data_IF_423318517915
#
_entry.id   IF_423318517915
#
_cell.length_a   1.000
_cell.length_b   1.000
_cell.length_c   1.000
_cell.angle_alpha   90.00
_cell.angle_beta   90.00
_cell.angle_gamma   90.00
#
_symmetry.space_group_name_H-M   'P 1'
#
loop_
_entity.id
_entity.type
_entity.pdbx_description
1 polymer ?
#
# COMPACT_ATOMS: atom_id res chain seq x y z
N UNK A 1 -15.42 -9.88 26.92
CA UNK A 1 -15.55 -11.40 27.34
C UNK A 1 -13.90 -12.07 26.65
N UNK A 2 -12.83 -12.66 27.27
CA UNK A 2 -12.03 -13.20 26.93
C UNK A 2 -12.38 -14.87 26.02
N UNK A 3 -11.93 -15.08 24.82
CA UNK A 3 -11.87 -16.23 24.16
C UNK A 3 -11.26 -17.21 24.81
N UNK A 4 -12.20 -18.22 25.32
CA UNK A 4 -11.47 -19.38 25.98
C UNK A 4 -10.33 -19.87 25.03
N UNK A 5 -8.92 -20.07 25.88
CA UNK A 5 -7.97 -20.64 25.28
C UNK A 5 -8.10 -21.84 24.09
N UNK A 6 -9.05 -22.99 24.37
CA UNK A 6 -8.75 -24.14 23.82
C UNK A 6 -9.71 -23.55 22.62
N UNK A 7 -10.50 -22.60 22.49
CA UNK A 7 -11.22 -22.13 21.44
C UNK A 7 -10.23 -21.87 20.69
N UNK A 8 -9.84 -20.57 21.16
CA UNK A 8 -8.55 -19.46 20.14
C UNK A 8 -7.58 -20.45 19.67
N UNK A 9 -6.91 -21.05 20.36
CA UNK A 9 -5.98 -22.66 20.38
C UNK A 9 -6.98 -23.25 18.67
N UNK A 10 -8.06 -24.14 18.81
CA UNK A 10 -8.84 -24.58 17.81
C UNK A 10 -8.84 -23.35 16.39
N UNK A 11 -9.17 -21.99 16.82
CA UNK A 11 -9.37 -21.38 15.83
C UNK A 11 -8.53 -21.30 15.11
N UNK A 12 -6.82 -20.71 15.71
CA UNK A 12 -5.99 -20.57 14.69
C UNK A 12 -5.41 -22.00 14.08
N UNK A 13 -5.45 -23.31 14.73
CA UNK A 13 -5.25 -24.57 14.07
C UNK A 13 -6.45 -24.70 12.82
N UNK A 14 -7.38 -24.35 12.78
CA UNK A 14 -8.62 -24.36 11.44
C UNK A 14 -8.18 -23.26 10.86
N UNK A 15 -7.28 -22.39 10.97
CA UNK A 15 -7.28 -21.37 9.94
C UNK A 15 -5.56 -21.90 9.15
N UNK A 16 -4.70 -22.40 9.67
CA UNK A 16 -3.59 -23.18 9.72
C UNK A 16 -4.13 -24.23 8.88
N UNK A 17 -5.04 -25.35 8.53
CA UNK A 17 -5.45 -26.14 7.76
C UNK A 17 -5.92 -25.35 6.85
N UNK A 18 -6.67 -24.56 6.93
CA UNK A 18 -7.45 -24.15 5.94
C UNK A 18 -6.94 -23.46 4.68
N UNK A 19 -5.42 -22.54 5.03
CA UNK A 19 -4.48 -22.23 4.40
C UNK A 19 -3.56 -22.74 3.50
N UNK A 20 -3.00 -24.35 4.54
CA UNK A 20 -2.04 -25.40 4.11
C UNK A 20 -3.42 -26.91 3.42
N UNK A 21 -4.54 -26.51 2.91
CA UNK A 21 -5.34 -27.55 2.46
C UNK A 21 -5.12 -27.28 0.69
N UNK A 22 -4.68 -28.44 0.17
CA UNK A 22 -4.64 -28.82 -1.60
C UNK A 22 -6.19 -28.52 -1.54
N UNK A 23 -7.47 -28.27 -1.31
CA UNK A 23 -8.50 -27.34 -1.90
C UNK A 23 -9.34 -26.32 -1.08
N UNK A 24 -7.76 -25.57 -0.80
CA UNK A 24 -7.80 -24.29 -0.02
C UNK A 24 -8.56 -23.29 -1.13
N UNK A 25 -10.10 -22.49 -1.02
CA UNK A 25 -10.84 -21.68 -1.94
C UNK A 25 -9.97 -20.30 -1.94
N UNK A 26 -8.75 -20.22 -0.95
CA UNK A 26 -7.40 -19.46 -1.00
C UNK A 26 -6.08 -19.94 -1.91
N UNK A 27 -6.34 -21.15 -2.65
CA UNK A 27 -5.28 -22.17 -3.23
C UNK A 27 -5.12 -21.14 -4.38
N UNK A 28 -3.86 -20.50 -4.79
CA UNK A 28 -3.38 -20.08 -5.73
C UNK A 28 -2.67 -22.05 -6.35
N UNK A 29 -3.42 -22.10 -7.15
CA UNK A 29 -2.74 -23.71 -7.53
C UNK A 29 -1.15 -23.16 -7.97
N UNK A 30 -0.49 -24.89 -7.54
CA UNK A 30 0.62 -25.10 -7.50
C UNK A 30 2.22 -24.25 -7.08
N UNK A 31 1.28 -23.13 -5.91
CA UNK A 31 2.39 -22.17 -5.46
C UNK A 31 2.32 -22.74 -4.00
N UNK A 32 3.75 -22.70 -3.34
CA UNK A 32 3.74 -22.96 -1.98
C UNK A 32 3.66 -22.18 -1.03
N UNK A 33 3.11 -22.33 0.25
CA UNK A 33 2.49 -21.54 0.98
C UNK A 33 3.53 -21.31 2.74
N UNK A 34 4.15 -19.68 2.67
CA UNK A 34 4.66 -19.34 3.58
C UNK A 34 3.95 -18.60 5.15
N UNK A 35 4.07 -19.45 6.32
CA UNK A 35 3.44 -18.76 7.48
C UNK A 35 4.24 -18.26 7.88
N UNK A 36 4.05 -17.12 8.70
CA UNK A 36 4.94 -16.35 9.78
C UNK A 36 3.77 -16.35 10.35
N UNK A 37 3.90 -17.10 12.04
CA UNK A 37 2.72 -17.11 13.16
C UNK A 37 3.45 -16.48 14.13
N UNK A 38 2.52 -15.25 14.04
CA UNK A 38 3.42 -13.97 15.29
C UNK A 38 2.28 -14.45 16.57
N UNK A 39 3.16 -14.18 17.68
CA UNK A 39 2.74 -14.54 19.00
C UNK A 39 1.50 -13.21 19.06
N UNK A 40 0.64 -12.90 19.85
CA UNK A 40 0.23 -11.37 20.75
C UNK A 40 1.84 -10.44 21.38
N UNK A 41 1.55 -9.35 20.95
CA UNK A 41 2.87 -8.44 21.98
C UNK A 41 2.64 -8.60 23.56
N UNK A 42 3.19 -7.64 24.24
CA UNK A 42 3.17 -7.56 25.56
C UNK A 42 1.91 -6.59 25.85
N UNK A 43 1.75 -6.15 26.57
CA UNK A 43 1.01 -4.96 27.14
C UNK A 43 1.20 -3.85 28.22
N UNK A 44 1.17 -2.55 28.48
CA UNK A 44 1.68 -1.86 29.62
C UNK A 44 0.28 -1.51 30.02
N UNK A 45 -0.62 -2.47 31.02
CA UNK A 45 -2.30 -1.43 31.68
C UNK A 45 -1.62 -0.12 31.96
N UNK A 46 -0.44 0.24 33.01
CA UNK A 46 -0.53 1.50 33.20
C UNK A 46 -0.29 2.61 32.38
N UNK A 47 -0.39 2.20 31.04
CA UNK A 47 -0.15 2.93 30.13
C UNK A 47 -1.88 3.13 29.16
N UNK A 48 -2.80 2.80 29.44
CA UNK A 48 -4.38 2.11 28.67
C UNK A 48 -5.14 3.76 28.60
N UNK A 49 -5.72 4.29 28.56
CA UNK A 49 -6.49 5.52 28.29
C UNK A 49 -7.47 5.26 29.50
N UNK A 50 -8.03 3.76 29.11
CA UNK A 50 -9.11 3.66 29.60
C UNK A 50 -9.05 2.67 31.21
N UNK A 51 -9.15 3.31 32.66
CA UNK A 51 -8.97 2.09 33.63
C UNK A 51 -9.49 1.09 33.53
N UNK A 52 -10.96 0.53 32.88
CA UNK A 52 -11.32 -0.12 32.82
C UNK A 52 -11.11 -1.38 31.80
N UNK A 53 -9.99 -1.21 31.40
CA UNK A 53 -8.56 -1.95 29.96
C UNK A 53 -8.36 -2.82 30.75
N UNK A 54 -8.13 -2.56 31.90
CA UNK A 54 -7.03 -3.34 32.97
C UNK A 54 -7.77 -4.19 33.46
N UNK A 55 -8.71 -4.36 33.32
CA UNK A 55 -9.43 -5.58 34.16
C UNK A 55 -9.88 -6.29 33.22
N UNK A 56 -9.09 -6.57 31.91
CA UNK A 56 -9.77 -7.89 30.71
C UNK A 56 -8.62 -7.43 29.89
N UNK A 57 -7.49 -6.93 29.46
CA UNK A 57 -6.02 -6.93 29.27
C UNK A 57 -4.94 -6.67 30.35
N UNK A 58 -4.96 -8.25 30.57
CA UNK A 58 -3.31 -8.02 31.49
C UNK A 58 -2.23 -8.63 30.74
N UNK A 59 -0.93 -8.87 31.33
CA UNK A 59 0.19 -9.14 30.71
C UNK A 59 -0.28 -10.91 31.00
N UNK A 60 -0.60 -11.80 32.12
CA UNK A 60 -0.95 -12.41 32.23
C UNK A 60 -2.00 -12.96 31.46
N UNK A 61 -3.04 -12.52 30.98
CA UNK A 61 -4.04 -12.78 29.79
C UNK A 61 -3.30 -12.87 28.45
N UNK A 62 -2.35 -11.92 28.39
CA UNK A 62 -1.99 -11.82 26.67
C UNK A 62 -0.80 -12.99 27.01
N UNK A 63 0.09 -13.27 28.00
CA UNK A 63 1.27 -14.35 27.84
C UNK A 63 0.36 -15.85 27.53
N UNK A 64 -0.54 -15.74 28.55
CA UNK A 64 -1.26 -17.13 27.99
C UNK A 64 -1.28 -17.45 26.35
N UNK A 65 -2.07 -16.50 25.68
CA UNK A 65 -2.58 -16.60 24.28
C UNK A 65 -1.10 -16.46 23.38
N UNK A 66 -0.06 -15.68 23.67
CA UNK A 66 1.33 -15.70 23.26
C UNK A 66 1.93 -17.61 23.24
N UNK A 67 1.56 -17.99 24.58
CA UNK A 67 2.55 -19.61 24.97
C UNK A 67 1.12 -20.24 23.80
N UNK A 68 0.05 -20.06 24.04
CA UNK A 68 -0.72 -20.88 22.68
C UNK A 68 -0.48 -21.52 21.52
N UNK A 69 -0.25 -19.49 20.94
CA UNK A 69 0.57 -19.37 19.82
C UNK A 69 1.98 -20.22 19.91
N UNK A 70 2.94 -20.14 20.68
CA UNK A 70 3.85 -21.10 20.21
C UNK A 70 4.03 -22.81 20.33
N UNK A 71 2.88 -22.92 21.10
CA UNK A 71 2.66 -24.23 21.46
C UNK A 71 1.82 -24.56 19.83
N UNK A 72 1.01 -24.28 18.89
CA UNK A 72 0.14 -24.66 17.68
C UNK A 72 1.60 -24.15 16.64
N UNK A 73 2.44 -22.91 16.68
CA UNK A 73 3.81 -23.06 16.07
C UNK A 73 4.09 -24.85 15.96
N UNK A 74 4.74 -24.34 16.97
CA UNK A 74 5.64 -25.87 17.34
C UNK A 74 5.23 -27.12 17.23
N UNK A 75 4.13 -27.28 16.76
CA UNK A 75 2.95 -28.89 16.51
C UNK A 75 2.87 -28.64 14.74
N UNK A 76 2.65 -27.18 14.56
CA UNK A 76 2.79 -27.47 13.12
C UNK A 76 3.99 -27.36 12.25
N UNK A 77 5.07 -27.07 12.97
CA UNK A 77 6.89 -26.77 12.53
C UNK A 77 7.32 -28.39 12.39
N UNK A 78 6.44 -29.34 13.36
CA UNK A 78 6.80 -30.66 13.41
C UNK A 78 6.07 -31.11 12.36
N UNK A 79 5.11 -30.75 11.77
CA UNK A 79 4.24 -31.71 10.75
C UNK A 79 4.51 -31.49 9.52
N UNK A 80 5.75 -30.01 9.39
CA UNK A 80 5.89 -29.61 7.92
C UNK A 80 7.02 -30.62 7.36
N UNK A 81 7.72 -31.95 8.17
CA UNK A 81 8.18 -32.42 8.03
C UNK A 81 7.54 -33.51 7.34
N UNK A 82 6.15 -33.69 7.59
CA UNK A 82 5.30 -35.08 7.59
C UNK A 82 4.33 -35.00 6.67
N UNK A 83 3.89 -33.84 6.20
CA UNK A 83 2.84 -33.81 5.47
C UNK A 83 3.43 -32.53 4.71
N UNK A 84 4.73 -33.02 3.54
CA UNK A 84 4.96 -32.91 2.68
C UNK A 84 3.48 -32.86 1.04
N UNK A 85 2.87 -32.24 1.59
CA UNK A 85 1.27 -32.84 0.35
C UNK A 85 1.46 -31.43 -0.98
N UNK A 86 1.18 -32.00 -1.96
CA UNK A 86 1.31 -31.99 -3.35
C UNK A 86 1.73 -30.42 -3.73
N UNK A 87 1.04 -29.13 -2.46
CA UNK A 87 1.33 -27.67 -2.63
C UNK A 87 2.54 -27.42 -2.23
N UNK A 88 3.08 -27.67 -0.86
CA UNK A 88 4.03 -27.30 -0.26
C UNK A 88 4.17 -26.42 0.58
N UNK A 89 4.34 -26.37 1.89
CA UNK A 89 4.40 -25.62 2.97
C UNK A 89 5.31 -25.61 3.78
N UNK A 90 5.47 -24.01 4.33
CA UNK A 90 6.25 -23.97 5.52
C UNK A 90 5.81 -22.92 6.84
N UNK A 91 6.07 -23.30 7.56
CA UNK A 91 5.97 -22.15 9.10
C UNK A 91 7.34 -22.13 9.77
N UNK A 92 7.09 -20.52 9.87
CA UNK A 92 8.08 -20.14 11.36
C UNK A 92 7.19 -19.32 12.06
N UNK A 93 7.51 -19.57 13.58
CA UNK A 93 6.77 -18.77 14.38
C UNK A 93 7.85 -17.64 15.18
N UNK A 94 6.75 -16.30 15.04
CA UNK A 94 7.81 -15.44 15.63
C UNK A 94 7.28 -14.71 16.91
N UNK A 95 7.80 -14.95 17.92
CA UNK A 95 8.08 -14.94 19.43
C UNK A 95 7.59 -13.23 19.77
N UNK A 96 6.41 -12.21 18.98
CA UNK A 96 6.83 -10.43 19.00
C UNK A 96 7.10 -10.07 20.78
N UNK A 97 6.19 -11.08 22.27
CA UNK A 97 6.22 -10.92 23.45
C UNK A 97 7.62 -10.89 23.71
N UNK A 98 7.96 -12.04 23.17
CA UNK A 98 9.66 -12.51 24.03
C UNK A 98 10.71 -11.16 23.31
N UNK A 99 10.30 -10.83 21.51
CA UNK A 99 11.09 -9.63 21.14
C UNK A 99 11.00 -8.16 21.92
N UNK A 100 10.06 -7.68 22.49
CA UNK A 100 9.85 -6.39 23.05
C UNK A 100 10.54 -6.70 24.08
N UNK A 101 10.37 -7.60 25.25
CA UNK A 101 10.89 -7.65 26.46
C UNK A 101 11.53 -8.14 26.90
N UNK A 102 12.52 -8.96 25.89
CA UNK A 102 13.77 -8.91 25.96
C UNK A 102 14.62 -7.85 25.54
N UNK A 103 14.50 -7.14 24.29
CA UNK A 103 14.77 -5.91 24.00
C UNK A 103 14.56 -5.29 25.21
N UNK A 104 13.64 -4.75 25.97
CA UNK A 104 13.77 -3.89 27.34
C UNK A 104 14.12 -3.76 28.25
N UNK A 105 15.02 -5.10 28.68
CA UNK A 105 15.91 -5.82 29.55
C UNK A 105 14.60 -6.54 30.78
N UNK A 106 13.48 -6.74 30.40
CA UNK A 106 13.11 -7.88 30.90
C UNK A 106 11.75 -6.79 32.25
N UNK A 107 11.98 -5.96 32.65
CA UNK A 107 11.16 -5.17 33.47
C UNK A 107 10.28 -4.12 32.99
N UNK A 108 8.88 -4.30 33.65
CA UNK A 108 7.41 -3.58 32.82
C UNK A 108 8.14 -1.96 33.01
N UNK A 109 8.42 -1.56 33.43
CA UNK A 109 9.29 0.11 33.73
C UNK A 109 9.65 0.51 32.12
N UNK A 110 10.83 -0.36 32.13
CA UNK A 110 11.46 0.54 30.46
C UNK A 110 10.41 -0.55 29.79
N UNK A 111 9.18 -1.62 29.35
CA UNK A 111 8.29 -1.28 27.97
C UNK A 111 7.62 0.00 27.93
N UNK A 112 7.81 0.92 28.60
CA UNK A 112 7.00 2.05 28.31
C UNK A 112 7.58 2.63 26.74
N UNK A 113 8.77 2.70 26.24
CA UNK A 113 9.56 3.58 25.08
C UNK A 113 8.96 2.65 23.62
N UNK A 114 7.99 1.44 24.18
CA UNK A 114 7.47 0.16 22.77
C UNK A 114 6.25 0.47 23.09
N UNK A 115 5.33 1.12 23.91
CA UNK A 115 3.99 1.41 23.72
C UNK A 115 3.52 2.61 23.13
N UNK A 116 2.52 3.02 22.76
CA UNK A 116 1.80 4.52 22.65
C UNK A 116 0.68 4.42 23.67
N UNK A 117 0.14 3.49 23.48
CA UNK A 117 -1.16 3.64 24.69
C UNK A 117 -1.12 2.47 25.51
N UNK A 118 -0.03 1.38 25.51
CA UNK A 118 0.15 0.29 26.34
C UNK A 118 -0.88 -0.59 25.55
N UNK A 119 -1.69 -0.84 24.55
CA UNK A 119 -2.00 -1.88 23.71
C UNK A 119 -1.24 -1.62 21.96
N UNK A 120 -1.05 -0.90 21.63
CA UNK A 120 -0.25 -0.61 20.64
C UNK A 120 1.03 -0.59 20.67
N UNK A 121 1.73 -0.87 19.60
CA UNK A 121 3.53 -0.73 19.89
C UNK A 121 3.76 0.65 19.46
N UNK A 122 4.67 1.87 19.56
CA UNK A 122 5.40 2.60 19.47
C UNK A 122 6.38 2.18 18.13
N UNK A 123 6.70 3.40 17.50
CA UNK A 123 7.78 2.74 16.41
C UNK A 123 8.71 2.07 17.05
N UNK A 124 9.12 2.61 17.75
CA UNK A 124 10.16 1.43 18.50
C UNK A 124 10.06 -0.08 18.63
N UNK A 125 8.18 -0.21 19.34
CA UNK A 125 7.92 -1.44 19.04
C UNK A 125 7.71 -1.96 17.81
N UNK A 126 7.20 -1.46 16.83
CA UNK A 126 6.73 -1.60 15.71
C UNK A 126 8.18 -2.36 15.22
N UNK A 127 9.74 -1.43 15.15
CA UNK A 127 10.53 -1.67 14.26
C UNK A 127 11.22 -2.85 15.43
N UNK A 128 11.35 -3.45 16.65
CA UNK A 128 11.84 -4.14 17.14
C UNK A 128 11.19 -5.71 16.63
N UNK A 129 9.87 -5.97 16.35
CA UNK A 129 9.12 -6.76 16.24
C UNK A 129 9.41 -7.23 14.49
N UNK A 130 8.90 -6.10 13.99
CA UNK A 130 9.71 -6.09 12.22
C UNK A 130 11.15 -6.39 12.16
N UNK A 131 12.08 -6.14 12.50
CA UNK A 131 13.82 -7.13 12.61
C UNK A 131 13.68 -7.79 12.77
N UNK A 132 12.79 -8.79 13.74
CA UNK A 132 12.63 -10.32 14.15
C UNK A 132 11.78 -10.81 12.70
N UNK A 133 10.86 -10.88 12.63
CA UNK A 133 10.22 -10.86 11.38
C UNK A 133 11.17 -10.80 10.47
N UNK A 134 11.46 -10.14 9.76
CA UNK A 134 12.03 -9.32 8.72
C UNK A 134 13.47 -10.84 8.28
N UNK A 135 13.71 -11.11 9.88
CA UNK A 135 15.25 -12.01 9.94
C UNK A 135 15.05 -13.43 9.92
N UNK A 136 13.59 -13.77 10.23
CA UNK A 136 12.85 -15.18 10.07
C UNK A 136 12.54 -15.30 8.57
N UNK A 137 11.76 -14.44 7.84
CA UNK A 137 11.48 -14.39 6.55
C UNK A 137 13.25 -14.51 5.43
N UNK A 138 13.79 -13.35 5.97
CA UNK A 138 15.09 -13.63 5.18
C UNK A 138 15.92 -15.19 5.16
N UNK A 139 15.81 -15.68 6.05
CA UNK A 139 16.73 -16.86 6.82
C UNK A 139 16.20 -17.88 6.89
N UNK A 140 14.48 -18.01 6.41
CA UNK A 140 14.09 -19.21 6.81
C UNK A 140 12.82 -19.46 5.65
N UNK A 141 12.65 -18.29 4.91
CA UNK A 141 12.26 -18.04 3.16
C UNK A 141 13.19 -17.92 2.75
N UNK A 142 14.01 -18.11 2.52
CA UNK A 142 15.10 -17.43 1.51
C UNK A 142 14.89 -18.24 0.42
N UNK A 143 14.81 -17.54 -1.05
CA UNK A 143 14.36 -18.38 -2.00
C UNK A 143 12.81 -18.90 -2.60
N UNK A 144 11.69 -18.03 -1.95
CA UNK A 144 10.57 -18.05 -2.12
C UNK A 144 9.58 -16.99 -2.42
N UNK A 145 10.63 -16.21 -3.07
CA UNK A 145 9.89 -14.67 -3.30
C UNK A 145 9.54 -13.70 -2.45
N UNK A 146 10.08 -13.77 -1.23
CA UNK A 146 9.44 -13.14 -0.05
C UNK A 146 10.71 -11.90 -0.01
N UNK A 147 11.74 -12.43 -0.46
CA UNK A 147 12.93 -11.50 -0.41
C UNK A 147 12.85 -10.07 -0.68
N UNK A 148 12.58 -8.82 -0.04
CA UNK A 148 12.45 -7.29 -0.91
C UNK A 148 13.04 -6.95 -1.68
N UNK A 149 14.64 -7.52 -1.61
CA UNK A 149 15.91 -7.23 -2.52
C UNK A 149 15.90 -8.03 -3.99
N UNK A 150 15.09 -9.13 -3.82
CA UNK A 150 15.22 -9.94 -5.12
C UNK A 150 14.50 -9.30 -6.44
N UNK A 151 15.32 -8.31 -6.86
CA UNK A 151 15.20 -7.66 -8.55
C UNK A 151 13.84 -8.33 -9.48
N UNK A 152 13.96 -9.99 -9.37
CA UNK A 152 13.06 -10.58 -10.02
C UNK A 152 11.44 -10.65 -9.62
N UNK A 153 11.48 -10.54 -8.40
CA UNK A 153 10.36 -10.45 -7.87
C UNK A 153 9.33 -9.32 -7.57
N UNK A 154 10.26 -8.19 -7.62
CA UNK A 154 9.53 -6.81 -7.08
C UNK A 154 8.69 -6.39 -8.28
N UNK A 155 8.14 -6.66 -9.04
CA UNK A 155 6.95 -6.74 -9.93
C UNK A 155 5.61 -6.97 -9.33
N UNK A 156 5.52 -7.88 -8.55
CA UNK A 156 4.04 -8.29 -8.03
C UNK A 156 3.59 -7.43 -6.95
N UNK A 157 4.43 -6.46 -6.13
CA UNK A 157 3.90 -6.88 -4.54
C UNK A 157 4.07 -5.33 -3.82
N UNK A 158 4.77 -4.22 -4.61
CA UNK A 158 4.74 -2.70 -3.83
C UNK A 158 3.70 -1.92 -4.70
N UNK A 159 3.14 -0.89 -3.80
CA UNK A 159 2.50 0.08 -4.69
C UNK A 159 3.67 0.94 -5.64
N UNK A 160 3.06 1.06 -7.03
CA UNK A 160 4.13 0.47 -8.42
C UNK A 160 4.51 2.16 -8.23
N UNK A 161 5.92 2.02 -7.19
CA UNK A 161 6.65 3.22 -7.39
C UNK A 161 8.15 2.89 -7.43
N UNK A 162 8.62 3.00 -9.04
CA UNK A 162 9.79 2.60 -9.46
C UNK A 162 10.76 3.86 -9.73
N UNK A 163 12.03 3.67 -8.63
CA UNK A 163 12.93 4.49 -8.89
C UNK A 163 13.89 4.73 -10.08
N UNK A 164 13.63 6.07 -10.53
CA UNK A 164 14.21 6.10 -11.38
C UNK A 164 13.87 5.75 -13.21
N UNK A 165 12.87 5.37 -13.55
CA UNK A 165 12.28 5.18 -14.64
C UNK A 165 11.20 5.93 -15.15
N UNK A 166 11.12 5.82 -16.31
CA UNK A 166 10.94 6.79 -17.40
C UNK A 166 9.20 6.75 -17.99
N UNK A 167 8.70 7.59 -18.70
CA UNK A 167 7.35 7.18 -19.12
C UNK A 167 7.65 5.59 -20.44
N UNK A 168 8.66 5.58 -21.05
CA UNK A 168 8.95 4.38 -21.99
C UNK A 168 8.90 3.26 -21.51
N UNK A 169 9.79 3.55 -19.62
CA UNK A 169 9.87 2.12 -19.19
C UNK A 169 7.94 1.60 -18.88
N UNK A 170 7.96 2.42 -18.28
CA UNK A 170 6.60 2.49 -17.69
C UNK A 170 5.50 2.10 -18.00
N UNK A 171 5.59 2.35 -19.65
CA UNK A 171 4.85 1.72 -20.94
C UNK A 171 4.89 0.59 -20.85
N UNK A 172 5.94 -0.44 -20.74
CA UNK A 172 6.32 -1.73 -20.84
C UNK A 172 5.63 -2.39 -19.71
N UNK A 173 5.45 -1.73 -18.41
CA UNK A 173 5.34 -2.26 -17.20
C UNK A 173 3.64 -2.99 -17.20
N UNK A 174 2.88 -1.71 -18.48
CA UNK A 174 1.33 -2.55 -18.49
C UNK A 174 0.76 -3.72 -18.16
N UNK A 175 1.41 -4.62 -18.89
CA UNK A 175 1.38 -6.01 -19.19
C UNK A 175 1.52 -6.63 -17.64
N UNK A 176 2.94 -6.49 -16.44
CA UNK A 176 2.69 -6.80 -15.75
C UNK A 176 2.18 -6.13 -14.41
N UNK A 177 1.42 -4.89 -14.88
CA UNK A 177 0.40 -4.49 -13.32
C UNK A 177 -0.84 -4.53 -13.41
N UNK A 178 -1.15 -4.08 -14.68
CA UNK A 178 -2.58 -4.48 -15.15
C UNK A 178 -3.33 -6.16 -15.65
N UNK A 179 -4.20 -6.66 -15.39
CA UNK A 179 -4.56 -7.83 -15.50
C UNK A 179 -5.93 -8.04 -16.83
N UNK A 180 -5.35 -8.84 -18.09
CA UNK A 180 -6.05 -8.55 -19.26
C UNK A 180 -7.59 -9.25 -19.05
N UNK A 181 -8.13 -8.13 -19.81
CA UNK A 181 -9.62 -8.90 -20.03
C UNK A 181 -9.75 -10.38 -19.84
N UNK A 182 -9.24 -11.34 -20.07
CA UNK A 182 -9.42 -12.67 -19.92
C UNK A 182 -9.48 -13.19 -18.67
N UNK A 183 -8.90 -12.53 -17.16
CA UNK A 183 -8.93 -13.20 -16.63
C UNK A 183 -9.63 -12.02 -15.09
N UNK A 184 -10.08 -11.58 -16.12
CA UNK A 184 -11.29 -10.29 -15.25
C UNK A 184 -11.75 -10.44 -13.80
N UNK A 185 -12.21 -12.43 -13.66
CA UNK A 185 -12.84 -13.00 -13.02
C UNK A 185 -12.03 -13.06 -11.56
N UNK A 186 -10.60 -13.01 -11.69
CA UNK A 186 -10.18 -13.32 -10.59
C UNK A 186 -9.22 -12.42 -9.90
N UNK A 187 -9.08 -11.08 -11.01
CA UNK A 187 -8.47 -10.07 -10.52
C UNK A 187 -9.09 -8.80 -9.53
N UNK A 188 -7.81 -7.82 -8.93
CA UNK A 188 -8.76 -7.15 -8.06
C UNK A 188 -8.81 -6.22 -8.62
N UNK A 189 -9.92 -5.54 -8.70
CA UNK A 189 -10.40 -3.77 -9.16
C UNK A 189 -9.67 -3.13 -8.73
N UNK A 190 -8.86 -2.24 -9.70
CA UNK A 190 -8.18 -1.31 -9.01
C UNK A 190 -9.03 0.30 -9.26
N UNK A 191 -9.38 1.17 -8.40
CA UNK A 191 -10.24 2.46 -8.81
C UNK A 191 -9.64 3.83 -8.57
N UNK A 192 -8.45 3.64 -8.28
CA UNK A 192 -7.43 4.90 -8.19
C UNK A 192 -6.30 4.40 -8.68
N UNK A 193 -5.90 5.32 -10.13
CA UNK A 193 -4.30 5.26 -10.67
C UNK A 193 -3.82 6.78 -10.42
N UNK A 194 -2.57 6.59 -9.59
CA UNK A 194 -1.67 8.13 -9.96
C UNK A 194 -0.53 8.11 -10.73
N UNK A 195 -0.51 8.59 -11.70
CA UNK A 195 0.00 8.67 -13.06
C UNK A 195 1.11 10.03 -12.39
N UNK A 196 2.33 10.03 -11.62
CA UNK A 196 3.56 11.07 -11.09
C UNK A 196 4.86 10.35 -11.56
N UNK A 197 4.84 11.18 -13.12
CA UNK A 197 6.01 10.82 -13.94
C UNK A 197 6.32 12.25 -14.74
N UNK A 198 7.72 12.13 -14.92
CA UNK A 198 8.11 13.33 -16.17
C UNK A 198 9.43 13.88 -15.55
N UNK A 199 9.38 13.21 -14.24
CA UNK A 199 11.13 13.99 -13.61
C UNK A 199 12.36 13.10 -13.95
N UNK A 200 12.37 12.11 -14.33
CA UNK A 200 13.20 11.29 -14.96
C UNK A 200 13.48 12.09 -16.47
N UNK A 201 11.74 11.64 -16.87
CA UNK A 201 12.05 12.21 -18.42
C UNK A 201 12.41 13.23 -19.15
N UNK A 202 12.41 14.42 -18.09
CA UNK A 202 12.75 15.52 -18.16
C UNK A 202 14.79 15.61 -17.91
N UNK A 203 15.42 14.53 -18.07
CA UNK A 203 16.37 14.37 -18.19
C UNK A 203 17.58 15.06 -19.48
N UNK A 204 18.50 16.04 -19.22
CA UNK A 204 18.85 16.00 -20.23
C UNK A 204 19.56 14.99 -21.03
N UNK A 205 20.28 14.72 -22.37
CA UNK A 205 20.73 14.09 -23.11
C UNK A 205 22.52 14.09 -22.94
N UNK A 206 23.31 13.39 -22.46
CA UNK A 206 22.77 11.57 -23.26
C UNK A 206 22.19 10.64 -21.98
N UNK A 207 21.69 11.19 -20.80
CA UNK A 207 21.26 10.20 -20.14
C UNK A 207 20.11 9.70 -20.71
N UNK A 208 20.30 7.82 -20.10
CA UNK A 208 19.28 7.09 -20.25
C UNK A 208 17.76 6.99 -20.02
N UNK A 209 17.98 8.07 -19.00
CA UNK A 209 16.11 8.01 -18.20
C UNK A 209 15.99 9.29 -19.61
N UNK A 210 16.72 9.92 -20.02
CA UNK A 210 15.75 10.93 -21.09
C UNK A 210 15.23 10.52 -22.08
N UNK A 211 13.53 11.45 -22.17
CA UNK A 211 12.69 11.04 -23.21
C UNK A 211 12.25 12.16 -23.74
N UNK A 212 12.03 12.53 -25.08
CA UNK A 212 11.65 13.51 -25.66
C UNK A 212 10.39 14.21 -25.50
N UNK A 213 9.99 15.69 -25.02
CA UNK A 213 9.02 16.07 -24.96
C UNK A 213 8.09 15.04 -25.63
N UNK A 214 7.86 14.78 -27.02
CA UNK A 214 6.89 15.34 -28.15
C UNK A 214 6.63 13.20 -27.60
N UNK A 215 7.70 12.23 -27.22
CA UNK A 215 7.62 10.83 -26.44
C UNK A 215 6.73 11.24 -25.38
N UNK A 216 7.33 11.65 -24.38
CA UNK A 216 6.53 11.85 -23.13
C UNK A 216 4.89 12.29 -23.39
N UNK A 217 4.68 13.27 -24.54
CA UNK A 217 3.20 13.59 -24.49
C UNK A 217 2.43 12.08 -25.11
N UNK A 218 3.32 11.60 -26.01
CA UNK A 218 2.27 10.67 -27.09
C UNK A 218 2.33 9.55 -25.80
N UNK A 219 3.29 9.13 -25.09
CA UNK A 219 3.58 8.26 -23.71
C UNK A 219 2.25 8.02 -22.99
N UNK A 220 2.31 9.46 -22.24
CA UNK A 220 0.95 9.81 -21.49
C UNK A 220 0.05 9.57 -22.18
N UNK A 221 -0.90 10.02 -23.23
CA UNK A 221 -1.89 9.46 -24.21
C UNK A 221 -2.41 8.04 -24.11
N UNK A 222 -0.99 7.42 -24.69
CA UNK A 222 -1.24 5.86 -24.45
C UNK A 222 -1.35 5.31 -23.45
N UNK A 223 -0.95 5.71 -21.87
CA UNK A 223 -1.01 5.10 -21.15
C UNK A 223 -2.66 5.43 -20.35
N UNK A 224 -2.72 6.67 -20.38
CA UNK A 224 -4.57 7.27 -20.60
C UNK A 224 -5.24 6.42 -21.50
N UNK A 225 -5.09 5.56 -22.38
CA UNK A 225 -5.47 5.12 -23.48
C UNK A 225 -5.61 4.13 -22.68
N UNK A 226 -4.95 3.25 -22.48
CA UNK A 226 -4.84 2.04 -21.98
C UNK A 226 -5.53 1.83 -20.65
N UNK A 227 -5.32 2.73 -19.76
CA UNK A 227 -6.56 3.01 -18.68
C UNK A 227 -7.81 2.88 -19.02
N UNK A 228 -8.44 3.42 -19.77
CA UNK A 228 -9.30 4.41 -20.14
C UNK A 228 -10.27 3.78 -21.08
N UNK A 229 -9.48 3.55 -22.09
CA UNK A 229 -10.37 3.20 -23.58
C UNK A 229 -11.59 1.53 -23.46
N UNK A 230 -12.31 1.64 -24.23
CA UNK A 230 -13.22 0.37 -24.07
C UNK A 230 -12.22 -1.03 -24.85
N UNK A 231 -11.66 -0.56 -25.86
CA UNK A 231 -10.77 -0.98 -26.58
C UNK A 231 -9.41 -1.97 -26.28
N UNK A 232 -8.86 -1.09 -24.90
CA UNK A 232 -8.15 -1.82 -24.12
C UNK A 232 -7.68 -2.81 -23.76
N UNK A 233 -7.01 -3.62 -23.66
CA UNK A 233 -6.44 -4.79 -23.51
C UNK A 233 -7.01 -5.26 -22.45
N UNK A 234 -6.94 -4.27 -21.32
CA UNK A 234 -6.91 -4.17 -19.66
C UNK A 234 -8.52 -4.18 -18.94
N UNK A 235 -8.28 -4.62 -17.61
CA UNK A 235 -9.77 -5.21 -17.03
C UNK A 235 -9.86 -3.65 -16.61
N UNK A 236 -8.96 -2.75 -15.89
CA UNK A 236 -9.10 -1.39 -15.78
C UNK A 236 -9.99 -0.71 -16.28
N UNK A 237 -9.52 -0.85 -17.62
CA UNK A 237 -9.95 -0.15 -18.60
C UNK A 237 -12.09 -0.19 -18.67
N UNK A 238 -12.28 -1.29 -18.07
CA UNK A 238 -14.21 -1.32 -17.70
C UNK A 238 -14.52 -1.46 -16.51
N UNK A 239 -13.64 -1.22 -15.43
CA UNK A 239 -13.87 -0.33 -14.32
C UNK A 239 -14.15 0.78 -13.97
N UNK A 240 -15.40 1.25 -13.39
CA UNK A 240 -15.02 2.39 -12.48
C UNK A 240 -13.84 3.09 -11.92
N UNK A 241 -12.74 3.66 -12.83
CA UNK A 241 -11.73 4.14 -12.66
C UNK A 241 -11.28 5.82 -12.22
N UNK A 242 -10.88 6.02 -11.38
CA UNK A 242 -10.34 7.67 -11.34
C UNK A 242 -8.69 7.89 -11.34
N UNK A 243 -8.20 9.03 -12.26
CA UNK A 243 -6.80 9.21 -12.27
C UNK A 243 -6.76 10.17 -12.33
N UNK A 244 -5.63 10.60 -10.91
CA UNK A 244 -5.07 11.48 -10.64
C UNK A 244 -3.35 11.61 -11.97
N UNK A 245 -3.46 12.49 -12.16
CA UNK A 245 -2.48 13.11 -13.02
C UNK A 245 -1.56 13.96 -12.00
N UNK A 246 -0.26 13.97 -12.03
CA UNK A 246 0.54 14.63 -10.79
C UNK A 246 1.59 15.36 -11.57
N UNK A 247 2.17 16.57 -11.50
CA UNK A 247 3.14 17.08 -12.89
C UNK A 247 3.97 17.02 -11.83
N UNK A 248 5.36 16.42 -12.39
CA UNK A 248 7.08 16.40 -11.80
C UNK A 248 7.19 17.74 -10.80
N UNK A 249 7.64 18.03 -10.07
CA UNK A 249 8.24 19.43 -9.14
C UNK A 249 9.23 19.85 -9.49
N UNK A 250 9.23 21.04 -8.09
CA UNK A 250 10.43 21.85 -9.16
C UNK A 250 11.38 20.96 -8.36
N UNK A 251 13.03 21.13 -9.02
CA UNK A 251 14.04 20.92 -8.75
C UNK A 251 15.08 22.59 -7.99
N UNK A 252 16.00 22.25 -6.69
CA UNK A 252 16.89 23.29 -6.52
C UNK A 252 17.99 22.97 -6.65
N UNK A 253 18.69 22.80 -8.16
CA UNK A 253 19.92 22.70 -8.64
C UNK A 253 21.12 23.05 -7.80
N UNK A 254 21.09 23.93 -6.35
CA UNK A 254 21.98 23.83 -5.82
C UNK A 254 22.13 22.92 -4.77
N UNK A 255 21.28 22.24 -4.72
CA UNK A 255 21.28 21.04 -3.62
C UNK A 255 22.04 19.58 -4.15
N UNK A 256 21.77 20.12 -5.34
CA UNK A 256 22.34 18.43 -6.56
C UNK A 256 24.11 18.36 -5.92
N UNK A 257 23.93 16.88 -6.22
CA UNK A 257 25.75 16.97 -6.43
C UNK A 257 26.35 17.38 -7.59
N UNK A 258 27.71 17.42 -7.64
CA UNK A 258 28.09 18.05 -8.64
C UNK A 258 27.75 17.56 -10.23
N UNK A 259 27.70 16.18 -10.03
CA UNK A 259 27.29 15.42 -11.08
C UNK A 259 26.06 15.48 -11.98
N UNK A 260 25.24 15.46 -11.04
CA UNK A 260 23.72 15.80 -11.33
C UNK A 260 23.36 17.33 -12.16
N UNK A 261 24.33 18.30 -11.72
CA UNK A 261 23.80 19.90 -12.37
C UNK A 261 23.83 19.20 -13.72
N UNK A 262 24.86 18.60 -14.62
CA UNK A 262 24.89 18.76 -15.79
C UNK A 262 23.93 18.13 -16.76
N UNK A 263 22.84 17.27 -16.07
CA UNK A 263 21.56 16.70 -16.76
C UNK A 263 20.56 17.17 -16.33
N UNK A 264 20.07 18.03 -15.48
CA UNK A 264 18.85 18.51 -15.17
C UNK A 264 18.95 20.29 -15.13
N UNK A 265 17.94 20.67 -15.62
CA UNK A 265 17.67 22.22 -15.25
C UNK A 265 16.19 22.13 -14.93
N UNK A 266 15.79 23.08 -13.99
CA UNK A 266 14.44 23.99 -13.56
C UNK A 266 13.57 24.21 -15.17
N UNK A 267 14.24 24.63 -15.70
CA UNK A 267 13.94 24.77 -17.33
C UNK A 267 13.27 23.40 -18.18
N UNK A 268 13.79 22.55 -18.23
CA UNK A 268 13.80 21.52 -18.84
C UNK A 268 12.50 20.77 -18.40
N UNK A 269 12.44 20.69 -17.06
CA UNK A 269 11.28 19.95 -15.82
C UNK A 269 10.48 20.90 -15.86
N UNK A 270 10.02 22.18 -16.26
CA UNK A 270 9.35 23.22 -16.32
C UNK A 270 8.20 22.44 -17.49
N UNK A 271 9.01 22.26 -18.37
CA UNK A 271 8.17 21.82 -19.78
C UNK A 271 8.02 20.89 -19.74
N UNK A 272 7.81 19.82 -18.96
CA UNK A 272 7.29 18.50 -18.72
C UNK A 272 6.24 18.60 -17.85
N UNK A 273 6.15 19.74 -16.64
CA UNK A 273 4.84 20.09 -15.98
C UNK A 273 3.96 20.94 -16.68
N UNK A 274 4.40 21.89 -17.73
CA UNK A 274 3.44 21.92 -18.43
C UNK A 274 2.91 21.39 -19.65
N UNK A 275 3.36 20.12 -19.89
CA UNK A 275 3.42 18.94 -20.78
C UNK A 275 1.87 18.48 -20.22
N UNK A 276 2.33 17.78 -18.74
CA UNK A 276 1.31 17.31 -17.86
C UNK A 276 -0.21 17.65 -17.47
N UNK A 277 -0.06 18.88 -17.62
CA UNK A 277 -0.88 20.13 -17.43
C UNK A 277 -2.03 20.54 -18.71
N UNK A 278 -1.36 20.62 -19.80
CA UNK A 278 -2.27 19.94 -20.98
C UNK A 278 -2.84 18.87 -21.05
N UNK A 279 -1.78 17.73 -21.53
CA UNK A 279 -2.46 16.24 -21.44
C UNK A 279 -3.62 16.54 -20.23
N UNK A 280 -3.10 16.74 -19.39
CA UNK A 280 -4.97 16.80 -17.95
C UNK A 280 -5.86 17.73 -18.37
N UNK A 281 -5.74 18.60 -18.70
CA UNK A 281 -6.85 19.73 -19.48
C UNK A 281 -8.00 18.94 -20.73
N UNK A 282 -6.95 18.28 -21.72
CA UNK A 282 -7.23 17.29 -22.97
C UNK A 282 -8.21 16.58 -22.12
N UNK A 283 -7.96 15.54 -21.68
CA UNK A 283 -8.30 14.53 -21.27
C UNK A 283 -9.59 14.96 -20.15
N UNK A 284 -9.56 16.07 -19.33
CA UNK A 284 -10.93 16.52 -18.48
C UNK A 284 -11.62 17.04 -19.57
N UNK A 285 -11.47 17.04 -20.79
CA UNK A 285 -12.23 17.75 -21.99
C UNK A 285 -12.83 16.39 -22.61
N UNK A 286 -12.16 15.31 -22.55
CA UNK A 286 -12.87 13.83 -22.66
C UNK A 286 -14.12 13.19 -21.99
N UNK A 287 -13.09 13.87 -20.68
CA UNK A 287 -14.35 12.91 -19.40
C UNK A 287 -15.64 13.53 -19.81
N UNK A 288 -15.72 14.72 -19.60
CA UNK A 288 -16.92 15.89 -20.56
C UNK A 288 -17.85 15.33 -21.29
N UNK A 289 -16.98 14.69 -22.48
CA UNK A 289 -17.77 14.34 -23.62
C UNK A 289 -18.17 12.72 -23.48
N UNK A 290 -17.80 12.45 -22.85
CA UNK A 290 -17.99 10.83 -21.99
C UNK A 290 -19.86 11.17 -21.10
N UNK A 291 -19.59 12.35 -20.17
CA UNK A 291 -21.22 12.20 -19.33
C UNK A 291 -22.36 13.00 -20.14
N UNK A 292 -21.51 13.82 -21.56
CA UNK A 292 -23.08 14.16 -22.47
C UNK A 292 -23.65 12.82 -22.96
N UNK A 293 -23.03 11.66 -23.37
CA UNK A 293 -23.03 10.54 -23.57
C UNK A 293 -23.99 9.59 -22.90
N UNK A 294 -23.72 9.52 -21.10
CA UNK A 294 -24.63 8.74 -20.07
C UNK A 294 -23.64 7.77 -19.98
N UNK A 295 -22.47 7.51 -20.13
CA UNK A 295 -21.46 6.78 -19.07
C UNK A 295 -21.19 7.45 -17.79
N UNK A 296 -21.68 8.19 -16.66
CA UNK A 296 -21.38 8.79 -15.92
C UNK A 296 -21.43 7.86 -14.90
N UNK A 297 -22.00 7.01 -14.65
CA UNK A 297 -22.00 5.71 -12.89
C UNK A 297 -21.12 4.95 -13.82
N UNK A 298 -20.31 4.90 -14.76
CA UNK A 298 -19.50 3.57 -15.09
C UNK A 298 -18.39 4.03 -15.56
N UNK A 299 -17.87 4.88 -15.80
CA UNK A 299 -16.92 5.54 -16.82
C UNK A 299 -15.59 5.57 -16.00
N UNK A 300 -14.53 6.46 -16.42
CA UNK A 300 -13.50 6.96 -15.63
C UNK A 300 -13.68 8.26 -15.44
N UNK A 301 -12.55 9.08 -14.75
CA UNK A 301 -12.39 10.44 -14.45
C UNK A 301 -11.18 10.66 -14.23
N UNK A 302 -11.08 11.74 -14.46
CA UNK A 302 -9.05 12.47 -14.52
C UNK A 302 -9.42 13.96 -13.56
N UNK A 303 -8.63 14.02 -12.65
CA UNK A 303 -7.85 15.09 -12.24
C UNK A 303 -6.38 15.85 -12.08
N UNK A 304 -6.23 16.37 -12.36
CA UNK A 304 -4.63 16.96 -12.50
C UNK A 304 -4.26 17.86 -11.44
N UNK A 305 -3.31 17.45 -10.63
CA UNK A 305 -2.93 18.26 -9.45
C UNK A 305 -1.18 18.27 -9.80
N UNK A 306 -1.53 20.19 -10.35
CA UNK A 306 -0.10 20.51 -9.94
C UNK A 306 0.95 21.09 -8.79
N UNK A 307 1.43 20.10 -8.48
CA UNK A 307 2.11 19.75 -7.53
C UNK A 307 3.27 20.81 -7.79
N UNK A 308 3.93 21.14 -8.69
CA UNK A 308 4.71 22.10 -9.06
C UNK A 308 4.47 23.68 -8.44
N UNK A 309 3.31 24.22 -8.61
CA UNK A 309 2.60 25.53 -8.38
C UNK A 309 2.26 25.21 -6.48
N UNK A 310 1.48 24.22 -6.38
CA UNK A 310 1.11 23.80 -5.03
C UNK A 310 2.70 24.11 -4.14
N UNK A 311 3.70 23.59 -4.61
CA UNK A 311 4.83 23.15 -3.38
C UNK A 311 5.70 25.05 -3.55
N UNK A 312 5.64 25.25 -5.39
CA UNK A 312 6.06 27.16 -5.19
C UNK A 312 5.36 28.17 -4.11
N UNK A 313 3.90 27.76 -4.34
CA UNK A 313 2.99 28.49 -3.43
C UNK A 313 3.81 28.75 -2.01
N UNK A 314 3.65 26.85 -1.58
CA UNK A 314 4.09 26.81 -0.22
C UNK A 314 5.35 27.37 0.37
N UNK A 315 6.16 27.28 -0.67
CA UNK A 315 7.65 27.25 -0.18
C UNK A 315 7.56 28.82 -0.14
N UNK A 316 6.86 29.60 -1.11
CA UNK A 316 7.08 31.17 -0.86
C UNK A 316 7.87 31.51 -2.63
N UNK A 317 8.57 30.71 -2.98
CA UNK A 317 9.06 30.81 -4.04
C UNK A 317 9.48 29.48 -5.08
N UNK A 318 10.39 29.34 -6.01
CA UNK A 318 10.73 28.16 -6.78
C UNK A 318 12.26 28.32 -6.67
N UNK A 319 12.85 29.17 -5.52
CA UNK A 319 14.64 28.88 -5.58
C UNK A 319 15.28 28.30 -4.06
N UNK A 320 16.05 29.13 -3.23
CA UNK A 320 16.14 28.07 -2.08
C UNK A 320 15.09 28.04 -1.00
N UNK A 321 13.71 28.87 -1.38
CA UNK A 321 12.84 28.70 0.06
C UNK A 321 12.10 26.81 -0.31
N UNK A 322 13.10 26.23 -1.75
CA UNK A 322 12.28 24.76 -1.43
C UNK A 322 13.32 24.00 -0.66
N UNK A 323 14.40 24.27 -0.39
CA UNK A 323 15.16 23.35 0.32
C UNK A 323 14.52 22.74 1.78
N UNK A 324 13.96 23.46 2.26
CA UNK A 324 13.33 22.85 3.79
C UNK A 324 12.22 20.98 3.03
N UNK A 325 12.11 21.43 1.48
CA UNK A 325 10.71 20.33 1.00
C UNK A 325 11.50 19.03 0.19
N UNK A 326 12.89 19.39 -0.08
CA UNK A 326 13.54 18.83 -1.10
C UNK A 326 14.85 17.97 0.13
N UNK A 327 14.83 16.74 -0.28
CA UNK A 327 16.54 15.83 0.00
C UNK A 327 17.61 16.29 -0.03
N UNK A 328 17.14 16.03 -1.71
CA UNK A 328 18.53 16.30 -2.73
C UNK A 328 18.38 17.19 -3.54
N UNK A 329 17.79 18.01 -3.33
CA UNK A 329 16.98 18.52 -4.73
C UNK A 329 16.32 18.52 -5.37
N UNK A 330 15.78 17.19 -5.37
CA UNK A 330 14.69 16.23 -6.41
C UNK A 330 13.75 16.03 -5.18
N UNK A 331 14.14 15.12 -4.78
CA UNK A 331 13.25 14.01 -3.72
C UNK A 331 12.75 14.75 -2.85
N UNK A 332 11.31 14.31 -2.43
CA UNK A 332 10.56 15.06 -1.00
C UNK A 332 11.19 14.61 0.51
N UNK A 333 11.23 15.86 1.16
CA UNK A 333 11.05 15.02 2.50
C UNK A 333 9.93 14.79 3.02
N UNK A 334 9.17 14.76 4.26
CA UNK A 334 8.31 14.95 4.63
C UNK A 334 7.68 15.93 4.50
N UNK A 335 8.14 17.33 4.59
CA UNK A 335 7.24 18.48 4.31
C UNK A 335 6.83 18.50 2.60
N UNK A 336 7.41 18.23 2.07
CA UNK A 336 7.61 18.23 0.54
C UNK A 336 6.18 17.53 0.36
N UNK A 337 6.09 15.86 0.86
CA UNK A 337 5.10 15.03 0.62
C UNK A 337 3.72 15.36 1.26
N UNK A 338 3.60 16.39 2.09
CA UNK A 338 2.31 16.92 2.73
C UNK A 338 1.77 17.59 1.86
N UNK A 339 2.58 18.00 0.75
CA UNK A 339 2.04 18.77 -0.32
C UNK A 339 1.34 18.29 -1.30
N UNK A 340 2.57 17.47 -1.60
CA UNK A 340 1.52 16.03 -2.66
C UNK A 340 0.28 15.67 -2.06
N UNK A 341 -0.13 15.20 -0.54
CA UNK A 341 -0.98 14.47 -0.26
C UNK A 341 -1.88 15.29 -0.32
N UNK A 342 -1.61 16.56 0.58
CA UNK A 342 -2.94 17.73 0.38
C UNK A 342 -3.47 17.57 -1.45
N UNK A 343 -2.89 17.92 -1.94
CA UNK A 343 -2.90 18.20 -3.52
C UNK A 343 -3.88 16.39 -3.86
N UNK A 344 -3.47 15.29 -3.90
CA UNK A 344 -4.37 14.28 -3.86
C UNK A 344 -5.43 13.84 -3.25
N UNK A 345 -5.43 14.45 -1.40
CA UNK A 345 -7.12 14.81 -0.77
C UNK A 345 -7.95 15.33 -1.00
N UNK A 346 -6.87 16.31 -1.72
CA UNK A 346 -8.45 17.29 -2.20
C UNK A 346 -8.89 16.94 -3.91
N UNK A 347 -8.39 15.96 -4.40
CA UNK A 347 -8.74 15.70 -5.54
C UNK A 347 -9.73 14.39 -4.84
N UNK A 348 -9.26 13.55 -4.01
CA UNK A 348 -10.24 12.45 -3.81
C UNK A 348 -11.44 13.15 -3.07
N UNK A 349 -11.39 13.73 -2.42
CA UNK A 349 -12.41 14.18 -1.41
C UNK A 349 -13.71 15.48 -2.00
N UNK A 350 -12.88 16.07 -3.02
CA UNK A 350 -14.08 17.11 -3.83
C UNK A 350 -14.32 16.57 -5.31
N UNK A 351 -13.33 16.09 -5.53
CA UNK A 351 -13.39 16.18 -7.37
C UNK A 351 -14.05 14.73 -7.06
N UNK A 352 -13.47 13.27 -6.62
CA UNK A 352 -14.14 12.45 -6.69
C UNK A 352 -14.54 11.60 -5.30
N UNK A 353 -15.48 12.31 -5.17
CA UNK A 353 -16.95 12.52 -3.98
C UNK A 353 -18.02 11.52 -4.40
N UNK A 354 -17.68 10.16 -4.10
CA UNK A 354 -18.83 8.66 -4.19
C UNK A 354 -18.40 7.83 -5.58
N UNK A 355 -17.10 8.12 -5.25
CA UNK A 355 -16.34 7.00 -6.09
C UNK A 355 -15.75 5.66 -5.54
N UNK A 356 -16.52 5.87 -3.92
CA UNK A 356 -15.47 4.79 -3.26
C UNK A 356 -14.36 4.86 -2.58
N UNK A 357 -13.53 6.30 -2.64
CA UNK A 357 -11.99 6.46 -2.38
C UNK A 357 -12.02 7.22 -1.19
N UNK A 358 -13.03 7.95 -0.62
CA UNK A 358 -12.94 8.86 0.57
C UNK A 358 -13.19 8.00 2.03
N UNK A 359 -11.61 8.57 2.38
CA UNK A 359 -11.04 7.83 3.98
C UNK A 359 -12.20 8.22 5.28
N UNK A 360 -12.43 9.40 4.85
CA UNK A 360 -13.05 10.10 5.90
C UNK A 360 -14.70 9.80 5.56
N UNK A 361 -15.47 9.81 4.85
CA UNK A 361 -17.09 9.37 4.67
C UNK A 361 -16.98 8.05 4.66
N UNK A 362 -17.74 7.37 5.82
CA UNK A 362 -17.72 5.64 5.49
C UNK A 362 -18.87 5.26 4.80
N UNK A 363 -19.96 6.18 4.50
CA UNK A 363 -20.68 6.15 2.94
C UNK A 363 -20.26 5.99 2.04
N UNK A 364 -19.03 6.68 1.42
CA UNK A 364 -18.06 6.23 0.41
C UNK A 364 -17.39 5.09 0.49
N UNK A 365 -16.13 5.41 1.32
CA UNK A 365 -15.34 3.93 1.35
C UNK A 365 -15.57 3.37 2.75
N UNK A 366 -16.59 2.32 3.08
CA UNK A 366 -16.71 2.13 4.38
C UNK A 366 -15.67 1.06 5.01
N UNK A 367 -15.80 1.04 6.46
CA UNK A 367 -14.60 -0.21 6.60
C UNK A 367 -15.63 -1.43 6.13
N UNK A 368 -14.65 -2.25 5.65
CA UNK A 368 -15.20 -3.68 4.91
C UNK A 368 -15.86 -4.66 5.90
N UNK A 369 -15.45 -4.90 7.45
CA UNK A 369 -16.32 -5.29 8.19
C UNK A 369 -16.52 -4.77 9.20
N UNK A 370 -17.27 -4.67 10.00
CA UNK A 370 -17.97 -3.95 11.15
C UNK A 370 -16.79 -3.81 11.91
N UNK A 371 -17.42 -2.52 12.68
CA UNK A 371 -16.32 -2.12 14.20
C UNK A 371 -16.42 -3.36 14.96
N UNK A 372 -15.47 -4.06 15.47
CA UNK A 372 -15.55 -4.66 16.62
C UNK A 372 -16.81 -4.85 17.70
N UNK A 373 -16.61 -3.45 18.07
CA UNK A 373 -17.82 -3.16 19.16
C UNK A 373 -19.38 -3.56 18.63
N UNK A 374 -19.84 -3.38 17.08
CA UNK A 374 -20.69 -3.79 16.78
C UNK A 374 -21.27 -5.20 16.61
N UNK A 375 -20.02 -6.07 16.42
CA UNK A 375 -20.10 -7.54 16.03
C UNK A 375 -21.16 -8.28 17.65
N UNK A 376 -22.05 -9.03 16.70
CA UNK A 376 -22.57 -10.17 17.56
C UNK A 376 -21.66 -11.73 17.99
N UNK A 377 -20.55 -10.98 19.22
CA UNK A 377 -19.70 -12.47 19.20
C UNK A 377 -20.54 -13.68 19.90
N UNK A 378 -21.61 -13.70 20.02
CA UNK A 378 -22.66 -14.65 20.29
C UNK A 378 -22.82 -15.95 18.65
N UNK A 379 -22.80 -14.90 17.33
CA UNK A 379 -23.06 -15.38 16.51
C UNK A 379 -21.92 -15.05 15.23
N UNK A 380 -20.40 -15.06 15.68
CA UNK A 380 -19.63 -14.55 14.48
C UNK A 380 -19.87 -14.95 13.17
N UNK A 381 -20.58 -15.62 12.74
CA UNK A 381 -20.71 -15.66 11.47
C UNK A 381 -21.80 -14.80 10.99
N UNK A 382 -22.72 -13.60 11.52
CA UNK A 382 -23.23 -12.02 11.09
C UNK A 382 -22.20 -11.09 11.19
N UNK A 383 -21.17 -11.11 11.28
CA UNK A 383 -19.86 -10.49 10.86
C UNK A 383 -20.05 -10.04 9.16
N UNK A 384 -20.69 -11.39 8.27
CA UNK A 384 -20.35 -10.75 6.98
C UNK A 384 -21.79 -10.51 6.87
N UNK A 385 -23.10 -10.55 7.73
CA UNK A 385 -24.28 -9.64 7.43
C UNK A 385 -23.68 -7.91 7.50
N UNK A 386 -22.55 -7.66 7.95
CA UNK A 386 -22.38 -6.06 8.61
C UNK A 386 -21.37 -6.08 7.27
N UNK A 387 -20.70 -6.75 6.56
CA UNK A 387 -19.86 -6.80 5.43
C UNK A 387 -20.42 -5.18 4.52
N UNK A 388 -19.76 -4.32 4.07
CA UNK A 388 -20.06 -3.14 3.07
C UNK A 388 -19.25 -3.16 2.13
N UNK A 389 -19.48 -3.07 0.96
CA UNK A 389 -18.86 -2.33 -0.04
C UNK A 389 -18.60 -0.75 -0.63
N UNK A 390 -17.59 -0.01 -1.08
CA UNK A 390 -17.86 1.15 -1.37
C UNK A 390 -18.64 1.49 -2.45
N UNK A 391 -19.39 3.07 -2.24
CA UNK A 391 -20.19 3.45 -3.02
C UNK A 391 -20.54 2.81 -4.78
N UNK A 392 -19.12 2.82 -5.25
CA UNK A 392 -18.93 2.93 -6.58
C UNK A 392 -18.35 1.10 -6.48
N UNK A 393 -18.65 0.23 -6.26
CA UNK A 393 -18.81 -0.80 -6.61
C UNK A 393 -19.87 -1.74 -7.06
N UNK A 394 -20.50 -1.19 -7.67
CA UNK A 394 -22.01 -2.24 -7.86
C UNK A 394 -21.78 -2.80 -8.53
N UNK A 395 -22.08 -4.19 -7.61
CA UNK A 395 -21.93 -5.61 -8.17
C UNK A 395 -23.52 -5.27 -9.24
N UNK A 396 -23.05 -5.68 -10.88
CA UNK A 396 -24.08 -6.87 -11.53
C UNK A 396 -24.57 -7.72 -10.59
#
# INVERSE_FOLDING_TARGET
MSVPINVFTRNVQSILSALTSSDSPYAVADTPVSIVLITPGPCLPSMFPDPAEKEWCTQDSMRKYRDAVLEVGKEWKSKEAEQATARGWSIETVDAWGSVVGQAGGQAEELRPYFKDGIHLSTKGYATVEERISRVVQTKFAGRGLDWEDEADLPKRAPIGFGGWNSNGTRVLMDHIFAKKGEASTSPIVRLVTLWIGTNDSVLPPKDQTVSLPDFVKNLHALLSDLTSPSSPYVIADTPLSIILITPGPCLTSMFENYKVKWRTPESTREFRDAVLQVGAEWKGREKAQELNGAKERGWSIETVDFWADLVKQAGGDGEELRPYLTDGLHLTSEGYDVVWEGVSNAIQKKFKGRGLDWEDEEDLPKRVPWCGDVDWSRPESIVEGMRLPAFRLRT
#
